data_IF_077439871191
#
_entry.id   IF_077439871191
#
_cell.length_a   1.000
_cell.length_b   1.000
_cell.length_c   1.000
_cell.angle_alpha   90.00
_cell.angle_beta   90.00
_cell.angle_gamma   90.00
#
_symmetry.space_group_name_H-M   'P 1'
#
loop_
_entity.id
_entity.type
_entity.pdbx_description
1 polymer ?
#
# COMPACT_ATOMS: atom_id res chain seq x y z
N UNK A 1 15.89 9.07 -62.08
CA UNK A 1 14.30 9.77 -62.14
C UNK A 1 13.81 8.78 -60.67
N UNK A 2 14.04 9.56 -59.70
CA UNK A 2 14.08 9.01 -58.37
C UNK A 2 12.75 9.02 -57.52
N UNK A 3 11.54 7.53 -57.53
CA UNK A 3 10.55 7.71 -56.89
C UNK A 3 10.77 7.23 -55.82
N UNK A 4 11.15 7.51 -54.16
CA UNK A 4 11.02 7.93 -53.10
C UNK A 4 9.89 7.54 -52.35
N UNK A 5 9.22 6.28 -52.18
CA UNK A 5 7.79 6.24 -51.78
C UNK A 5 7.97 5.96 -50.17
N UNK A 6 7.28 7.63 -49.88
CA UNK A 6 7.24 7.59 -48.32
C UNK A 6 5.71 7.51 -48.08
N UNK A 7 6.30 6.60 -47.23
CA UNK A 7 5.43 5.94 -45.81
C UNK A 7 4.50 6.50 -44.89
N UNK A 8 3.41 6.87 -44.65
CA UNK A 8 3.36 8.21 -42.88
C UNK A 8 3.48 7.19 -41.98
N UNK A 9 4.14 6.96 -41.59
CA UNK A 9 4.07 6.58 -39.63
C UNK A 9 3.10 7.02 -38.77
N UNK A 10 2.05 5.70 -38.73
CA UNK A 10 0.82 6.21 -37.81
C UNK A 10 1.64 6.95 -36.09
N UNK A 11 1.27 7.88 -35.51
CA UNK A 11 1.63 7.99 -34.45
C UNK A 11 0.31 7.10 -33.64
N UNK A 12 0.67 5.94 -32.66
CA UNK A 12 -0.33 6.15 -31.63
C UNK A 12 -0.03 6.09 -30.88
N UNK A 13 -0.89 7.35 -30.62
CA UNK A 13 -0.73 8.09 -28.92
C UNK A 13 -1.08 7.17 -27.95
N UNK A 14 -0.66 6.37 -27.42
CA UNK A 14 -0.76 5.26 -26.41
C UNK A 14 -1.07 6.67 -24.87
N UNK A 15 -2.59 6.61 -24.88
CA UNK A 15 -3.47 7.12 -23.65
C UNK A 15 -3.10 5.95 -22.92
N UNK A 16 -1.81 6.77 -21.69
CA UNK A 16 -1.93 6.32 -20.49
C UNK A 16 -2.91 6.60 -19.75
N UNK A 17 -4.04 5.60 -19.66
CA UNK A 17 -5.11 5.80 -18.43
C UNK A 17 -4.51 5.43 -17.19
N UNK A 18 -4.13 6.29 -16.21
CA UNK A 18 -3.97 6.64 -14.90
C UNK A 18 -4.96 5.35 -14.50
N UNK A 19 -4.49 4.30 -14.11
CA UNK A 19 -5.02 3.77 -13.32
C UNK A 19 -4.68 4.29 -11.87
N UNK A 20 -5.43 4.98 -10.98
CA UNK A 20 -5.44 5.13 -9.64
C UNK A 20 -5.15 3.93 -8.82
N UNK A 21 -4.56 3.34 -8.59
CA UNK A 21 -4.10 1.64 -8.14
C UNK A 21 -4.96 2.15 -6.73
N UNK A 22 -5.63 0.90 -6.75
CA UNK A 22 -6.34 0.40 -5.87
C UNK A 22 -6.06 0.71 -4.38
N UNK A 23 -6.34 2.08 -3.57
CA UNK A 23 -6.59 1.72 -2.16
C UNK A 23 -6.79 0.93 -1.47
N UNK A 24 -7.48 0.23 -1.52
CA UNK A 24 -8.06 -1.22 -0.68
C UNK A 24 -8.09 -3.02 -1.68
N UNK A 25 -7.27 -3.25 -0.86
CA UNK A 25 -6.70 -4.46 -1.30
C UNK A 25 -7.79 -5.74 -0.73
N UNK A 26 -8.47 -6.12 -1.71
CA UNK A 26 -9.37 -7.40 -1.77
C UNK A 26 -8.71 -8.68 -0.74
N UNK A 27 -8.89 -9.31 -0.40
CA UNK A 27 -9.04 -11.27 -0.32
C UNK A 27 -9.63 -11.51 -0.65
N UNK A 28 -9.44 -12.58 -1.73
CA UNK A 28 -9.96 -13.86 -2.49
C UNK A 28 -9.79 -15.34 -1.50
N UNK A 29 -10.86 -15.75 -0.66
CA UNK A 29 -10.55 -16.56 -0.13
C UNK A 29 -11.44 -16.51 1.31
N UNK A 30 -12.03 -15.23 2.02
CA UNK A 30 -12.93 -14.44 2.62
C UNK A 30 -14.04 -13.73 2.03
N UNK A 31 -14.94 -14.46 1.23
CA UNK A 31 -15.95 -13.79 0.75
C UNK A 31 -16.17 -12.85 0.55
N UNK A 32 -15.27 -12.44 -0.57
CA UNK A 32 -16.26 -11.01 -1.50
C UNK A 32 -15.93 -9.52 -0.59
N UNK A 33 -15.61 -9.70 0.79
CA UNK A 33 -15.62 -8.52 1.74
C UNK A 33 -14.48 -7.14 1.36
N UNK A 34 -15.19 -6.46 0.76
CA UNK A 34 -13.93 -5.24 1.18
C UNK A 34 -13.11 -4.91 2.40
N UNK A 35 -11.88 -4.24 2.19
CA UNK A 35 -11.01 -4.19 3.58
C UNK A 35 -9.61 -3.77 2.90
N UNK A 36 -9.55 -3.59 4.17
CA UNK A 36 -7.27 -3.48 4.11
C UNK A 36 -6.78 -4.66 5.07
N UNK A 37 -5.69 -4.64 4.02
CA UNK A 37 -4.74 -5.27 4.38
C UNK A 37 -3.88 -4.56 5.69
N UNK A 38 -3.30 -5.46 6.81
CA UNK A 38 -2.93 -4.34 8.04
C UNK A 38 -1.88 -5.31 8.21
N UNK A 39 -0.95 -4.58 8.98
CA UNK A 39 0.22 -5.60 9.81
C UNK A 39 -0.31 -5.46 11.44
N UNK A 40 -0.11 -6.41 12.02
CA UNK A 40 -0.85 -6.76 13.22
C UNK A 40 0.63 -6.10 14.30
N UNK A 41 0.68 -5.84 15.75
CA UNK A 41 1.58 -5.25 16.52
C UNK A 41 2.50 -7.15 16.18
N UNK A 42 2.34 -7.57 16.21
CA UNK A 42 3.22 -9.19 16.00
C UNK A 42 3.83 -9.27 14.70
N UNK A 43 3.69 -8.14 14.04
CA UNK A 43 4.16 -8.16 12.58
C UNK A 43 4.22 -8.83 11.87
N UNK A 44 2.91 -9.61 12.11
CA UNK A 44 2.03 -10.49 10.80
C UNK A 44 1.04 -9.62 9.93
N UNK A 45 0.62 -10.17 8.66
CA UNK A 45 -0.64 -9.78 8.07
C UNK A 45 -1.91 -9.83 8.75
N UNK A 46 -2.71 -9.10 8.67
CA UNK A 46 -4.29 -9.50 8.77
C UNK A 46 -5.14 -8.45 8.03
N UNK A 47 -6.30 -8.89 7.98
CA UNK A 47 -7.39 -8.55 6.94
C UNK A 47 -8.60 -7.62 8.03
N UNK A 48 -8.21 -6.29 7.68
CA UNK A 48 -9.52 -5.50 8.25
C UNK A 48 -10.70 -5.37 7.30
N UNK A 49 -12.25 -5.87 7.61
CA UNK A 49 -13.70 -5.98 6.94
C UNK A 49 -13.78 -4.32 7.13
N UNK A 50 -14.53 -3.91 6.29
CA UNK A 50 -15.59 -2.47 6.71
C UNK A 50 -16.23 -2.47 7.68
N UNK A 51 -16.11 -3.64 9.04
CA UNK A 51 -16.67 -3.48 10.52
C UNK A 51 -15.58 -3.04 11.40
N UNK A 52 -14.52 -2.92 10.71
CA UNK A 52 -13.09 -2.85 11.62
C UNK A 52 -13.12 -4.55 12.26
N UNK A 53 -13.56 -5.59 11.48
CA UNK A 53 -13.35 -6.84 12.09
C UNK A 53 -11.58 -7.59 11.72
N UNK A 54 -11.28 -7.60 12.72
CA UNK A 54 -9.63 -8.47 11.98
C UNK A 54 -9.45 -9.80 11.83
N UNK A 55 -9.31 -10.14 10.30
CA UNK A 55 -8.94 -11.56 10.29
C UNK A 55 -7.51 -12.06 10.49
N UNK A 56 -6.91 -12.97 10.63
CA UNK A 56 -5.52 -13.51 9.98
C UNK A 56 -5.86 -13.55 8.39
N UNK A 57 -4.39 -13.35 8.09
CA UNK A 57 -4.43 -13.30 6.68
C UNK A 57 -4.22 -15.08 6.18
N UNK A 58 -3.24 -15.41 7.10
CA UNK A 58 -2.37 -17.01 6.85
C UNK A 58 -2.28 -17.09 5.26
N UNK A 59 -2.34 -17.78 4.51
CA UNK A 59 -2.30 -18.29 2.96
C UNK A 59 -3.67 -17.26 1.96
N UNK A 60 -4.11 -16.76 2.65
CA UNK A 60 -5.33 -16.48 2.15
C UNK A 60 -4.87 -15.75 1.09
N UNK A 61 -5.27 -15.28 -0.50
CA UNK A 61 -5.32 -14.68 -1.52
C UNK A 61 -5.41 -12.74 -1.24
N UNK A 62 -4.80 -12.34 -1.95
CA UNK A 62 -4.65 -10.84 -1.81
C UNK A 62 -5.42 -10.50 -3.78
N UNK A 63 -6.79 -9.95 -3.68
CA UNK A 63 -7.04 -9.38 -5.02
C UNK A 63 -6.88 -7.79 -5.12
N UNK A 64 -7.05 -6.94 -6.07
CA UNK A 64 -7.45 -5.80 -6.01
C UNK A 64 -8.88 -5.17 -5.84
N UNK A 65 -9.81 -4.10 -5.21
CA UNK A 65 -11.30 -4.05 -4.94
C UNK A 65 -11.76 -2.81 -5.61
N UNK A 66 -12.60 -2.85 -6.37
CA UNK A 66 -13.02 -1.63 -6.84
C UNK A 66 -14.28 -0.76 -5.64
N UNK A 67 -14.99 -1.95 -4.93
CA UNK A 67 -15.48 -1.60 -4.08
C UNK A 67 -14.96 -0.99 -2.87
N UNK A 68 -15.72 0.42 -2.04
CA UNK A 68 -15.16 0.94 -1.25
C UNK A 68 -16.11 0.57 -0.05
N UNK A 69 -15.13 0.64 1.36
CA UNK A 69 -16.48 0.59 2.60
C UNK A 69 -16.49 1.90 3.02
N UNK A 70 -18.09 1.72 3.70
CA UNK A 70 -19.23 3.09 3.29
C UNK A 70 -18.04 3.96 4.36
N UNK A 71 -18.12 3.21 5.35
CA UNK A 71 -17.29 4.81 6.34
C UNK A 71 -15.50 3.86 6.01
N UNK A 72 -14.75 4.77 6.81
CA UNK A 72 -13.47 4.13 6.75
C UNK A 72 -13.13 4.55 8.29
N UNK A 73 -12.01 3.77 9.08
CA UNK A 73 -11.84 3.80 10.23
C UNK A 73 -10.64 5.35 10.29
N UNK A 74 -10.20 5.77 11.60
CA UNK A 74 -9.44 7.06 11.69
C UNK A 74 -8.44 6.59 11.01
N UNK A 75 -7.97 7.44 9.94
CA UNK A 75 -6.74 7.30 9.14
C UNK A 75 -5.13 7.44 9.90
N UNK A 76 -4.14 6.64 9.42
CA UNK A 76 -2.96 6.72 10.09
C UNK A 76 -1.93 7.62 9.33
N UNK A 77 -1.66 8.49 10.53
CA UNK A 77 -1.10 9.69 9.84
C UNK A 77 0.37 9.73 11.52
N UNK A 78 1.28 9.24 10.97
CA UNK A 78 2.81 9.50 12.24
C UNK A 78 4.05 9.62 11.62
N UNK A 79 4.80 10.53 12.78
CA UNK A 79 6.25 11.00 12.09
C UNK A 79 6.75 10.27 13.15
N UNK A 80 7.70 9.56 12.97
CA UNK A 80 8.76 8.44 13.73
C UNK A 80 10.06 8.16 12.87
N UNK A 81 10.47 7.43 13.55
CA UNK A 81 12.03 6.78 12.67
C UNK A 81 11.71 5.36 13.09
N UNK A 82 11.72 5.17 11.32
CA UNK A 82 12.20 3.46 11.27
C UNK A 82 12.71 2.09 12.23
N UNK A 83 12.57 0.93 12.71
CA UNK A 83 13.09 0.93 13.80
C UNK A 83 13.43 -0.84 12.35
N UNK A 84 12.94 -0.93 12.32
CA UNK A 84 12.79 -2.52 11.07
C UNK A 84 11.90 -2.43 9.58
N UNK A 85 12.56 -2.86 8.88
CA UNK A 85 12.21 -3.29 7.01
C UNK A 85 11.73 -4.87 7.10
N UNK A 86 10.63 -5.70 6.97
CA UNK A 86 10.66 -6.56 6.24
C UNK A 86 10.06 -6.02 5.04
N UNK A 87 11.18 -6.48 4.01
CA UNK A 87 11.00 -6.27 2.79
C UNK A 87 10.16 -7.25 2.28
N UNK A 88 10.29 -8.60 2.15
CA UNK A 88 9.03 -9.64 2.06
C UNK A 88 7.60 -9.89 2.12
N UNK A 89 7.57 -9.01 3.47
CA UNK A 89 6.25 -9.11 4.17
C UNK A 89 5.71 -7.45 3.88
N UNK A 90 6.40 -6.76 3.01
CA UNK A 90 6.42 -5.04 3.40
C UNK A 90 5.92 -4.43 4.18
N UNK A 91 6.57 -4.99 5.43
CA UNK A 91 6.12 -4.15 7.06
C UNK A 91 7.26 -3.69 7.54
N UNK A 92 6.77 -2.30 7.82
CA UNK A 92 7.79 -1.12 8.73
C UNK A 92 7.26 -1.25 10.24
N UNK A 93 8.25 -0.97 10.87
CA UNK A 93 8.38 -1.17 12.53
C UNK A 93 9.12 0.49 12.47
N UNK A 94 7.99 1.09 13.25
CA UNK A 94 8.07 3.00 13.15
C UNK A 94 8.04 3.10 14.71
N UNK A 95 9.27 4.16 15.48
CA UNK A 95 8.55 4.39 16.39
C UNK A 95 8.69 5.95 16.69
N UNK A 96 7.52 6.33 16.88
CA UNK A 96 6.74 8.07 17.07
C UNK A 96 7.39 8.32 17.87
N UNK A 97 7.57 10.43 18.20
CA UNK A 97 8.52 10.68 19.34
C UNK A 97 8.05 10.49 20.46
N UNK A 98 6.58 9.83 20.59
CA UNK A 98 6.01 9.60 22.04
C UNK A 98 6.82 8.50 22.61
N UNK A 99 7.68 7.30 22.11
CA UNK A 99 8.37 6.23 22.29
C UNK A 99 7.53 5.08 22.12
N UNK A 100 6.15 5.27 21.21
CA UNK A 100 5.39 4.62 20.83
C UNK A 100 5.79 3.98 19.29
N UNK A 101 5.81 2.61 19.46
CA UNK A 101 6.32 1.68 18.46
C UNK A 101 4.99 1.70 17.38
N UNK A 102 4.54 1.63 16.26
CA UNK A 102 3.85 1.33 15.11
C UNK A 102 4.59 0.37 14.20
N UNK A 103 3.40 -0.72 13.77
CA UNK A 103 3.86 -1.64 12.54
C UNK A 103 2.77 -1.65 11.78
N UNK A 104 3.22 -1.13 10.15
CA UNK A 104 2.21 -1.13 9.36
C UNK A 104 2.85 -1.99 8.00
N UNK A 105 1.55 -2.14 7.14
CA UNK A 105 1.84 -2.90 5.99
C UNK A 105 2.24 -1.73 4.99
N UNK A 106 2.91 -2.02 4.28
CA UNK A 106 2.87 -0.79 3.30
C UNK A 106 2.18 -1.41 1.86
N UNK A 107 1.54 -0.58 0.88
CA UNK A 107 1.13 -1.19 -0.24
C UNK A 107 1.98 -1.37 -1.25
N UNK A 108 2.11 -1.78 -2.81
CA UNK A 108 2.71 -1.80 -3.64
C UNK A 108 2.67 -0.58 -4.48
N UNK A 109 1.68 0.17 -3.94
CA UNK A 109 2.30 1.53 -4.76
C UNK A 109 2.96 2.52 -4.07
N UNK A 110 3.58 2.35 -2.84
CA UNK A 110 4.71 3.35 -2.14
C UNK A 110 6.00 3.37 -2.71
N UNK A 111 6.02 4.29 -3.27
CA UNK A 111 7.37 4.53 -3.83
C UNK A 111 8.78 4.68 -3.13
N UNK A 112 10.02 4.05 -3.44
CA UNK A 112 10.77 3.98 -2.37
C UNK A 112 10.77 3.23 -1.38
N UNK A 113 9.73 2.66 -1.08
CA UNK A 113 9.99 0.96 -0.13
C UNK A 113 11.59 0.59 0.45
N UNK A 114 11.39 0.06 -0.78
CA UNK A 114 13.14 -0.78 -1.06
C UNK A 114 14.44 0.40 -0.54
N UNK A 115 14.20 1.46 -0.52
CA UNK A 115 15.34 2.66 -0.28
C UNK A 115 15.29 2.63 1.28
N UNK A 116 13.90 2.45 1.63
CA UNK A 116 13.37 2.45 3.29
C UNK A 116 15.31 1.58 4.30
N UNK A 117 15.23 2.47 5.06
CA UNK A 117 16.03 1.92 5.72
C UNK A 117 16.35 2.07 7.61
N UNK A 118 17.01 1.33 8.06
CA UNK A 118 16.89 1.41 9.75
C UNK A 118 17.25 2.40 10.29
N UNK A 119 16.83 3.47 11.46
CA UNK A 119 17.45 4.99 11.29
C UNK A 119 16.74 5.88 10.74
N UNK A 120 16.18 5.85 9.29
CA UNK A 120 15.74 6.94 8.86
C UNK A 120 14.27 7.39 9.61
N UNK A 121 14.44 9.00 9.66
CA UNK A 121 12.95 9.53 9.78
C UNK A 121 12.13 9.44 8.56
N UNK A 122 10.79 9.14 9.24
CA UNK A 122 9.85 9.23 7.74
C UNK A 122 8.64 10.14 8.79
N UNK A 123 7.71 10.42 7.49
CA UNK A 123 6.23 10.28 7.57
C UNK A 123 5.70 9.45 6.87
N UNK A 124 4.97 8.87 7.57
CA UNK A 124 3.78 7.63 7.11
C UNK A 124 2.20 7.59 6.86
N UNK A 125 1.77 7.95 6.26
CA UNK A 125 0.35 8.08 6.18
C UNK A 125 -0.10 7.23 5.20
N UNK A 126 -1.71 6.25 5.73
CA UNK A 126 -2.72 5.09 5.16
C UNK A 126 -4.34 5.63 6.07
N UNK A 127 -5.17 4.76 4.77
CA UNK A 127 -6.25 4.93 5.30
C UNK A 127 -6.88 4.15 6.43
N UNK A 128 -6.18 3.70 7.32
CA UNK A 128 -6.50 3.09 8.46
C UNK A 128 -4.68 2.66 9.41
N UNK A 129 -5.40 2.39 10.81
CA UNK A 129 -3.91 2.08 11.84
C UNK A 129 -3.29 0.75 11.06
N UNK A 130 -2.44 0.38 10.91
CA UNK A 130 -1.51 -0.91 10.50
C UNK A 130 -1.52 -1.23 8.55
N UNK A 131 -1.69 0.22 8.27
CA UNK A 131 -1.24 0.66 6.67
C UNK A 131 -0.85 1.38 6.08
N UNK A 132 -0.29 1.69 5.44
CA UNK A 132 0.73 2.48 4.69
C UNK A 132 0.24 2.82 3.16
N UNK A 133 0.12 3.47 2.73
CA UNK A 133 0.00 4.45 1.09
C UNK A 133 0.92 5.41 0.59
N UNK A 134 1.73 6.26 1.84
CA UNK A 134 2.81 6.98 1.33
C UNK A 134 3.78 7.06 2.42
N UNK A 135 4.76 7.21 2.07
CA UNK A 135 5.56 7.07 3.07
C UNK A 135 6.79 8.67 2.34
N UNK A 136 7.06 9.07 3.17
CA UNK A 136 7.74 10.54 3.18
C UNK A 136 9.40 10.54 3.96
N UNK A 137 10.34 11.46 3.25
CA UNK A 137 11.35 11.62 4.03
C UNK A 137 11.17 13.56 4.56
N UNK A 138 10.52 13.96 5.52
CA UNK A 138 10.70 15.30 5.97
C UNK A 138 12.03 15.95 5.79
#
# INVERSE_FOLDING_TARGET
MTRLMTLPVALLAVVAGSAAAAEQERVDGMGRTPGWVVATDGGDLAFVDCQGRRYPLGSARIESSTKRCPTSPPPLDITGVVRSVDRIRRIVHAEEDSGRVRVFHTTADVVRFEELEPGERIRATGPIDGQVTRITRP
#
